data_IF_977187971046
#
_entry.id   IF_977187971046
#
_cell.length_a   1.000
_cell.length_b   1.000
_cell.length_c   1.000
_cell.angle_alpha   90.00
_cell.angle_beta   90.00
_cell.angle_gamma   90.00
#
_symmetry.space_group_name_H-M   'P 1'
#
loop_
_entity.id
_entity.type
_entity.pdbx_description
1 polymer ?
#
# COMPACT_ATOMS: atom_id res chain seq x y z
N UNK A 1 -4.53 -31.09 -11.11
CA UNK A 1 -4.52 -29.86 -11.49
C UNK A 1 -3.03 -29.36 -11.44
N UNK A 2 -2.09 -28.29 -12.28
CA UNK A 2 -1.28 -27.86 -11.70
C UNK A 2 -1.67 -26.88 -10.98
N UNK A 3 -0.05 -26.40 -10.00
CA UNK A 3 -0.19 -25.63 -8.84
C UNK A 3 -0.02 -24.22 -9.59
N UNK A 4 -0.26 -23.78 -10.60
CA UNK A 4 -0.18 -22.77 -11.17
C UNK A 4 -1.63 -22.15 -11.65
N UNK A 5 -2.74 -23.20 -12.05
CA UNK A 5 -3.77 -22.91 -12.64
C UNK A 5 -4.43 -22.31 -11.77
N UNK A 6 -4.38 -22.34 -10.25
CA UNK A 6 -5.07 -21.67 -9.02
C UNK A 6 -4.76 -20.01 -9.40
N UNK A 7 -3.88 -19.71 -9.82
CA UNK A 7 -3.17 -18.07 -9.66
C UNK A 7 -3.84 -17.19 -10.83
N UNK A 8 -4.38 -18.44 -11.85
CA UNK A 8 -5.11 -17.43 -13.11
C UNK A 8 -6.17 -16.63 -12.52
N UNK A 9 -6.90 -16.74 -12.41
CA UNK A 9 -8.42 -16.20 -11.63
C UNK A 9 -7.70 -14.59 -10.50
N UNK A 10 -6.92 -14.85 -9.37
CA UNK A 10 -6.58 -13.95 -8.93
C UNK A 10 -5.69 -13.29 -9.81
N UNK A 11 -4.60 -13.10 -10.51
CA UNK A 11 -4.21 -12.54 -12.13
C UNK A 11 -5.20 -11.73 -12.59
N UNK A 12 -5.75 -12.20 -13.04
CA UNK A 12 -7.21 -11.59 -13.91
C UNK A 12 -7.70 -10.54 -13.19
N UNK A 13 -8.03 -10.50 -12.07
CA UNK A 13 -8.72 -10.19 -10.83
C UNK A 13 -8.00 -8.80 -10.70
N UNK A 14 -6.81 -8.73 -9.97
CA UNK A 14 -5.67 -7.57 -10.59
C UNK A 14 -5.02 -7.19 -11.41
N UNK A 15 -5.51 -7.65 -12.87
CA UNK A 15 -5.01 -6.73 -13.91
C UNK A 15 -6.52 -6.29 -14.21
N UNK A 16 -7.29 -6.59 -14.10
CA UNK A 16 -8.69 -5.67 -14.35
C UNK A 16 -8.56 -4.29 -13.27
N UNK A 17 -8.72 -4.64 -12.02
CA UNK A 17 -8.29 -3.38 -11.22
C UNK A 17 -7.32 -2.70 -11.60
N UNK A 18 -6.43 -2.37 -11.86
CA UNK A 18 -5.16 -1.67 -12.70
C UNK A 18 -5.62 -1.11 -14.03
N UNK A 19 -6.14 -1.83 -14.60
CA UNK A 19 -6.55 -1.63 -15.96
C UNK A 19 -7.78 -0.33 -15.81
N UNK A 20 -8.75 -0.65 -14.35
CA UNK A 20 -9.87 0.21 -14.20
C UNK A 20 -9.49 1.47 -13.67
N UNK A 21 -8.71 1.01 -13.04
CA UNK A 21 -7.94 2.20 -11.88
C UNK A 21 -6.61 2.57 -12.10
N UNK A 22 -6.30 3.20 -13.43
CA UNK A 22 -5.25 3.93 -13.50
C UNK A 22 -4.60 4.82 -12.12
N UNK A 23 -3.58 4.50 -11.78
CA UNK A 23 -2.73 5.06 -11.17
C UNK A 23 -1.24 5.28 -11.49
N UNK A 24 -0.72 7.30 -11.35
CA UNK A 24 0.15 7.42 -12.10
C UNK A 24 1.48 7.21 -11.36
N UNK A 25 1.24 6.78 -9.82
CA UNK A 25 3.05 6.62 -9.39
C UNK A 25 3.27 5.67 -9.63
N UNK A 26 4.60 5.56 -9.78
CA UNK A 26 5.29 4.19 -9.76
C UNK A 26 5.41 3.10 -8.95
N UNK A 27 5.40 1.92 -9.45
CA UNK A 27 5.49 1.00 -8.43
C UNK A 27 6.71 -0.35 -8.39
N UNK A 28 7.28 -0.36 -7.48
CA UNK A 28 8.40 -1.28 -7.32
C UNK A 28 8.19 -2.76 -7.63
N UNK A 29 6.53 -3.31 -6.64
CA UNK A 29 6.47 -4.79 -6.60
C UNK A 29 4.96 -5.17 -6.56
N UNK A 30 4.46 -5.55 -6.83
CA UNK A 30 3.20 -6.12 -6.86
C UNK A 30 3.16 -7.62 -6.38
N UNK A 31 2.86 -8.01 -5.02
CA UNK A 31 2.58 -9.38 -4.54
C UNK A 31 1.60 -9.69 -4.59
N UNK A 32 0.72 -10.68 -4.80
CA UNK A 32 -0.79 -11.36 -4.95
C UNK A 32 -0.67 -12.61 -4.09
N UNK A 33 -1.94 -12.57 -3.06
CA UNK A 33 -2.33 -13.65 -2.39
C UNK A 33 -3.58 -13.80 -2.41
N UNK A 34 -4.25 -15.38 -1.86
CA UNK A 34 -5.24 -15.80 -1.97
C UNK A 34 -5.35 -16.51 -0.66
N UNK A 35 -6.32 -16.16 0.18
CA UNK A 35 -6.33 -16.33 1.86
C UNK A 35 -7.04 -17.82 1.80
N UNK A 36 -7.19 -18.62 2.75
CA UNK A 36 -7.92 -19.74 3.02
C UNK A 36 -9.56 -19.76 2.64
N UNK A 37 -10.19 -18.61 2.39
CA UNK A 37 -11.48 -18.34 1.97
C UNK A 37 -11.47 -17.97 0.29
N UNK A 38 -10.51 -17.99 -0.49
CA UNK A 38 -10.48 -17.47 -1.63
C UNK A 38 -10.80 -16.07 -1.85
N UNK A 39 -10.13 -15.39 -1.11
CA UNK A 39 -10.42 -13.95 -1.51
C UNK A 39 -9.02 -13.38 -1.89
N UNK A 40 -9.02 -12.64 -2.96
CA UNK A 40 -7.67 -12.23 -3.55
C UNK A 40 -7.03 -10.85 -2.64
N UNK A 41 -5.89 -11.52 -2.16
CA UNK A 41 -5.24 -9.96 -1.95
C UNK A 41 -4.04 -9.49 -2.79
N UNK A 42 -4.05 -8.46 -3.04
CA UNK A 42 -2.82 -7.99 -3.68
C UNK A 42 -2.09 -6.27 -3.00
N UNK A 43 -0.60 -6.63 -2.53
CA UNK A 43 0.07 -6.20 -1.93
C UNK A 43 0.93 -5.03 -3.27
N UNK A 44 0.99 -3.98 -2.65
CA UNK A 44 1.36 -2.46 -3.43
C UNK A 44 2.44 -2.09 -3.16
N UNK A 45 3.50 -2.34 -3.44
CA UNK A 45 4.49 -1.30 -3.05
C UNK A 45 4.97 -0.32 -3.87
N UNK A 46 4.95 1.25 -3.82
CA UNK A 46 5.84 2.60 -4.55
C UNK A 46 7.12 2.32 -4.81
N UNK A 47 7.38 2.62 -5.51
CA UNK A 47 8.79 3.02 -5.58
C UNK A 47 9.25 3.85 -5.06
N UNK A 48 10.54 3.99 -4.30
CA UNK A 48 11.42 4.76 -3.61
C UNK A 48 11.70 5.80 -4.85
N UNK A 49 10.78 7.18 -4.68
CA UNK A 49 10.66 8.29 -5.62
C UNK A 49 10.41 9.71 -4.74
N UNK A 50 10.20 10.76 -5.08
CA UNK A 50 10.32 12.02 -4.24
C UNK A 50 8.78 11.94 -3.54
N UNK A 51 9.28 12.67 -2.08
CA UNK A 51 8.66 12.60 -1.64
C UNK A 51 7.08 13.17 -1.57
N UNK A 52 6.63 14.39 -2.60
CA UNK A 52 5.44 14.26 -3.09
C UNK A 52 4.93 13.98 -4.05
N UNK A 53 5.68 13.22 -4.67
CA UNK A 53 5.10 11.99 -5.71
C UNK A 53 4.49 10.72 -4.48
N UNK A 54 5.66 10.27 -4.03
CA UNK A 54 5.03 9.42 -2.48
C UNK A 54 3.37 10.05 -1.92
N UNK A 55 3.41 11.00 -1.44
CA UNK A 55 2.41 11.43 -1.02
C UNK A 55 1.32 11.40 -2.02
N UNK A 56 1.16 11.87 -3.17
CA UNK A 56 0.53 12.30 -4.23
C UNK A 56 -0.39 10.70 -4.39
N UNK A 57 0.82 9.61 -4.49
CA UNK A 57 0.56 8.23 -4.71
C UNK A 57 -0.56 7.55 -3.54
N UNK A 58 -0.15 7.57 -2.80
CA UNK A 58 -0.76 7.21 -1.63
C UNK A 58 -2.04 7.53 -1.60
N UNK A 59 -2.24 9.36 -1.53
CA UNK A 59 -3.91 9.64 -1.59
C UNK A 59 -4.85 9.45 -3.10
N UNK A 60 -4.10 9.24 -3.49
CA UNK A 60 -4.85 8.31 -5.54
C UNK A 60 -5.30 7.22 -5.18
N UNK A 61 -4.50 6.23 -4.48
CA UNK A 61 -5.20 5.21 -4.37
C UNK A 61 -5.97 5.31 -3.18
N UNK A 62 -5.88 6.25 -1.98
CA UNK A 62 -7.19 5.93 -1.26
C UNK A 62 -8.66 6.37 -2.00
N UNK A 63 -8.17 7.33 -2.66
CA UNK A 63 -9.65 7.62 -3.96
C UNK A 63 -10.15 6.89 -4.83
N UNK A 64 -9.29 5.97 -5.37
CA UNK A 64 -9.42 5.02 -6.06
C UNK A 64 -10.17 3.89 -5.68
N UNK A 65 -9.61 3.53 -4.62
CA UNK A 65 -10.02 2.00 -3.73
C UNK A 65 -11.94 2.24 -3.02
N UNK A 66 -12.16 1.76 -3.06
CA UNK A 66 -13.84 1.48 -2.16
C UNK A 66 -12.75 1.29 -0.99
N UNK A 67 -13.78 1.76 -0.01
CA UNK A 67 -13.48 2.29 1.87
C UNK A 67 -11.76 2.47 1.31
N UNK A 68 -11.58 3.47 0.59
CA UNK A 68 -9.82 3.50 0.85
C UNK A 68 -9.66 4.08 1.65
N UNK A 69 -8.88 3.68 2.76
CA UNK A 69 -8.46 4.28 4.20
C UNK A 69 -6.75 4.03 4.10
N UNK A 70 -5.99 5.23 5.24
CA UNK A 70 -5.11 5.39 5.31
C UNK A 70 -4.32 5.17 6.50
N UNK A 71 -3.33 4.33 6.60
CA UNK A 71 -2.60 4.22 7.71
C UNK A 71 -1.21 4.94 7.59
N UNK A 72 -1.20 5.45 8.84
CA UNK A 72 0.41 5.55 8.89
C UNK A 72 0.73 5.27 10.41
N UNK A 73 2.23 4.85 10.61
CA UNK A 73 2.79 4.47 12.14
C UNK A 73 4.47 4.74 11.67
N UNK A 74 4.72 4.80 13.23
CA UNK A 74 6.14 4.66 13.13
C UNK A 74 6.34 3.06 13.45
N UNK A 75 7.45 2.77 13.19
CA UNK A 75 8.29 1.26 13.79
C UNK A 75 8.33 1.58 14.96
N UNK A 76 8.39 0.38 15.70
CA UNK A 76 8.60 0.40 17.19
C UNK A 76 9.83 1.07 17.96
N UNK A 77 10.97 0.67 16.99
CA UNK A 77 12.10 1.41 17.27
C UNK A 77 11.83 2.61 16.88
N UNK A 78 11.36 3.79 16.45
CA UNK A 78 11.25 4.88 15.97
C UNK A 78 12.24 5.18 14.68
N UNK A 79 12.58 4.48 13.92
CA UNK A 79 13.66 4.55 13.03
C UNK A 79 12.80 4.62 11.63
N UNK A 80 11.35 3.44 11.48
CA UNK A 80 10.54 3.62 10.19
C UNK A 80 9.32 4.69 10.74
N UNK A 81 8.88 5.29 9.12
CA UNK A 81 7.53 5.55 9.44
C UNK A 81 6.84 4.48 8.31
N UNK A 82 5.88 4.06 8.27
CA UNK A 82 5.37 3.33 7.42
C UNK A 82 3.85 3.82 7.03
N UNK A 83 3.68 4.06 5.97
CA UNK A 83 2.35 4.48 5.11
C UNK A 83 1.88 3.15 4.38
N UNK A 84 0.74 3.18 4.88
CA UNK A 84 -0.49 2.15 4.27
C UNK A 84 -1.51 2.95 3.91
N UNK A 85 -1.86 2.60 2.54
CA UNK A 85 -3.37 2.74 2.06
C UNK A 85 -4.00 1.31 1.19
N UNK A 86 -5.07 0.90 2.28
CA UNK A 86 -5.71 -0.38 2.52
C UNK A 86 -7.41 0.10 1.48
N UNK A 87 -7.98 -0.81 0.84
CA UNK A 87 -9.50 -0.83 0.33
C UNK A 87 -9.78 -2.32 -0.27
N UNK A 88 -10.62 -1.79 -0.99
CA UNK A 88 -11.34 -2.89 -2.40
C UNK A 88 -11.24 -2.14 -3.64
N UNK A 89 -10.60 -3.41 -4.59
CA UNK A 89 -11.09 -2.89 -5.91
C UNK A 89 -13.02 -2.11 -6.17
N UNK A 90 -13.47 -1.87 -7.36
CA UNK A 90 -14.51 -1.41 -7.56
C UNK A 90 -15.74 -2.61 -7.33
N UNK A 91 -15.32 -3.66 -8.10
CA UNK A 91 -16.03 -5.22 -7.23
C UNK A 91 -15.74 -5.42 -5.97
N UNK A 92 -15.06 -4.95 -5.64
CA UNK A 92 -14.98 -5.45 -3.93
C UNK A 92 -14.34 -6.93 -4.27
N UNK A 93 -14.03 -7.64 -5.12
CA UNK A 93 -13.55 -8.89 -5.17
C UNK A 93 -11.70 -8.76 -5.00
N UNK A 94 -11.05 -7.79 -4.79
CA UNK A 94 -9.59 -8.04 -4.46
C UNK A 94 -9.46 -7.07 -3.39
N UNK A 95 -9.14 -7.15 -1.98
CA UNK A 95 -8.40 -6.45 -1.07
C UNK A 95 -7.23 -6.01 -1.24
N UNK A 96 -7.10 -4.39 -1.23
CA UNK A 96 -5.45 -3.67 -1.81
C UNK A 96 -4.94 -3.55 -0.28
N UNK A 97 -3.80 -3.38 -0.33
CA UNK A 97 -2.80 -2.85 0.39
C UNK A 97 -1.62 -1.81 -0.45
N UNK A 98 -1.53 -1.20 -0.14
CA UNK A 98 -0.43 0.24 -1.31
C UNK A 98 0.61 0.69 0.36
N UNK A 99 1.65 0.27 0.11
CA UNK A 99 2.71 0.67 0.70
C UNK A 99 3.82 1.64 0.08
N UNK A 100 4.09 2.74 1.17
CA UNK A 100 5.37 3.40 1.08
C UNK A 100 6.34 3.49 2.09
N UNK A 101 7.46 2.96 1.76
CA UNK A 101 8.89 2.91 3.02
C UNK A 101 9.00 1.70 2.90
N UNK A 102 9.96 0.91 3.72
CA UNK A 102 10.19 -0.34 4.05
C UNK A 102 9.17 -0.82 4.56
N UNK A 103 9.18 -2.23 4.64
CA UNK A 103 8.47 -2.75 5.50
C UNK A 103 8.97 -4.16 5.83
N UNK A 104 9.20 -3.52 6.85
CA UNK A 104 9.81 -4.61 7.82
C UNK A 104 9.01 -5.85 7.90
N UNK A 105 10.39 -7.65 7.51
CA UNK A 105 9.20 -8.34 7.43
C UNK A 105 8.80 -9.09 8.58
N UNK A 106 7.28 -9.67 8.55
CA UNK A 106 6.61 -9.93 9.66
C UNK A 106 5.60 -8.93 10.08
N UNK A 107 5.07 -7.40 9.59
CA UNK A 107 4.45 -6.62 9.67
C UNK A 107 3.00 -7.04 9.68
N UNK A 108 2.08 -7.23 10.70
CA UNK A 108 0.53 -7.16 10.60
C UNK A 108 0.23 -5.86 11.02
N UNK A 109 -1.13 -5.29 10.13
CA UNK A 109 -0.80 -3.60 10.07
C UNK A 109 -2.46 -3.83 11.58
N UNK A 110 -2.06 -3.30 12.65
CA UNK A 110 -2.91 -2.92 13.43
C UNK A 110 -1.92 -1.34 13.67
N UNK A 111 -2.59 -0.14 13.91
CA UNK A 111 -3.23 1.20 14.26
C UNK A 111 -3.44 1.95 13.47
N UNK A 112 -4.82 2.67 14.02
CA UNK A 112 -5.67 3.42 13.11
C UNK A 112 -5.04 4.69 13.05
N UNK A 113 -5.08 5.32 11.88
CA UNK A 113 -4.87 7.23 11.87
C UNK A 113 -6.20 8.17 12.98
N UNK A 114 -5.79 8.71 12.78
CA UNK A 114 -6.84 9.48 14.08
C UNK A 114 -7.87 9.65 13.19
N UNK A 115 -9.13 9.48 12.83
CA UNK A 115 -10.30 10.04 12.66
C UNK A 115 -10.31 9.86 11.35
N UNK A 116 -12.04 9.86 10.69
CA UNK A 116 -11.76 10.61 9.32
C UNK A 116 -11.08 11.83 8.68
N UNK A 117 -10.06 11.79 8.24
CA UNK A 117 -8.99 12.76 7.25
C UNK A 117 -9.54 13.09 6.24
N UNK A 118 -10.02 14.56 5.69
CA UNK A 118 -9.79 14.82 4.20
C UNK A 118 -8.39 14.27 2.96
N UNK A 119 -8.80 14.26 2.06
CA UNK A 119 -7.30 14.08 0.96
C UNK A 119 -6.76 14.97 0.88
N UNK A 120 -6.72 16.70 1.18
CA UNK A 120 -5.75 17.28 0.94
C UNK A 120 -5.19 17.71 2.20
N UNK A 121 -6.08 17.65 3.38
CA UNK A 121 -4.89 17.40 4.60
C UNK A 121 -4.61 16.37 5.19
N UNK A 122 -4.70 14.72 4.06
CA UNK A 122 -3.65 14.20 4.34
C UNK A 122 -2.86 14.34 3.35
N UNK A 123 -2.85 14.36 2.04
CA UNK A 123 -1.72 15.00 1.55
C UNK A 123 -0.27 16.30 1.85
N UNK A 124 -1.27 16.47 2.89
CA UNK A 124 -0.27 18.11 3.19
C UNK A 124 0.47 17.55 4.10
N UNK A 125 0.04 16.93 4.90
CA UNK A 125 0.38 15.98 6.29
C UNK A 125 1.32 14.70 6.09
N UNK A 126 1.15 13.80 4.94
CA UNK A 126 2.23 13.51 4.48
C UNK A 126 3.55 13.76 3.56
N UNK A 127 3.06 14.99 2.94
CA UNK A 127 4.02 15.66 2.38
C UNK A 127 5.41 16.06 3.31
N UNK A 128 4.66 16.81 4.71
CA UNK A 128 5.18 17.57 5.74
C UNK A 128 6.37 16.08 6.43
N UNK A 129 5.50 15.03 6.62
CA UNK A 129 5.92 14.01 6.98
C UNK A 129 6.92 12.79 6.46
N UNK A 130 7.06 13.39 4.82
CA UNK A 130 7.90 12.36 4.34
C UNK A 130 8.74 13.08 4.55
N UNK A 131 8.75 14.77 3.93
CA UNK A 131 10.10 15.48 3.36
C UNK A 131 11.07 15.39 4.92
N UNK A 132 10.45 15.29 5.92
CA UNK A 132 11.19 15.74 7.20
C UNK A 132 11.75 13.77 8.00
N UNK A 133 11.75 13.13 7.51
CA UNK A 133 11.67 11.43 7.67
C UNK A 133 11.74 10.52 6.83
N UNK A 134 12.29 10.90 5.21
CA UNK A 134 12.64 10.05 4.28
C UNK A 134 14.03 10.75 3.63
N UNK A 135 14.72 9.34 2.92
CA UNK A 135 14.23 8.27 2.87
C UNK A 135 14.07 7.55 4.28
N UNK A 136 13.20 6.56 5.22
CA UNK A 136 13.12 5.88 6.24
C UNK A 136 14.65 4.42 6.06
N UNK A 137 15.58 4.85 6.51
CA UNK A 137 16.72 4.34 6.66
C UNK A 137 16.35 3.18 7.49
N UNK A 138 16.39 1.88 6.16
CA UNK A 138 16.64 0.36 6.60
C UNK A 138 17.63 0.22 7.16
N UNK A 139 17.77 -0.02 8.46
CA UNK A 139 19.20 -0.29 9.27
C UNK A 139 19.37 -1.59 8.65
N UNK A 140 21.41 -1.51 8.04
CA UNK A 140 22.02 -2.60 7.71
C UNK A 140 21.99 -3.77 8.75
N UNK A 141 20.75 -4.88 7.90
CA UNK A 141 21.19 -5.99 8.54
C UNK A 141 19.53 -6.82 8.65
N UNK A 142 18.45 -5.87 8.20
CA UNK A 142 17.12 -6.50 8.30
C UNK A 142 16.45 -7.30 7.08
N UNK A 143 17.29 -7.30 6.06
CA UNK A 143 16.83 -8.33 5.01
C UNK A 143 17.84 -9.77 5.02
N UNK A 144 18.15 -10.22 6.18
CA UNK A 144 18.64 -11.83 6.42
C UNK A 144 17.94 -12.90 6.34
#
# INVERSE_FOLDING_TARGET
MSGSQRFLGPLAAVRELFVRCPVDVEMSSVRIGVDAGGVVSALVRLRNSDPAVLAAGIVQWRRTLVRGNTWAWRGPAGDGFHIVTTGFGEDGGVAVAVVAGPVPAGCCLDLELPGEIDDDVLYRWLGDEIANNWPFETKPGELS
#
